data_IF_622617724253
#
_entry.id   IF_622617724253
#
_cell.length_a   1.000
_cell.length_b   1.000
_cell.length_c   1.000
_cell.angle_alpha   90.00
_cell.angle_beta   90.00
_cell.angle_gamma   90.00
#
_symmetry.space_group_name_H-M   'P 1'
#
loop_
_entity.id
_entity.type
_entity.pdbx_description
1 polymer ?
#
# COMPACT_ATOMS: atom_id res chain seq x y z
N UNK A 1 4.20 -25.25 18.15
CA UNK A 1 3.69 -23.80 18.61
C UNK A 1 3.69 -22.83 17.16
N UNK A 2 2.88 -21.76 16.97
CA UNK A 2 2.46 -21.19 15.59
C UNK A 2 3.13 -20.97 14.87
N UNK A 3 4.90 -20.33 15.20
CA UNK A 3 5.39 -19.95 14.15
C UNK A 3 6.55 -21.28 13.62
N UNK A 4 6.76 -22.28 14.29
CA UNK A 4 7.34 -23.34 13.81
C UNK A 4 5.62 -24.30 12.85
N UNK A 5 4.89 -24.24 12.75
CA UNK A 5 4.04 -24.90 12.09
C UNK A 5 3.45 -24.38 10.72
N UNK A 6 3.44 -22.88 11.12
CA UNK A 6 3.51 -22.00 9.94
C UNK A 6 4.94 -21.02 9.59
N UNK A 7 5.53 -21.36 8.90
CA UNK A 7 6.52 -20.47 8.55
C UNK A 7 6.38 -19.64 7.65
N UNK A 8 7.10 -18.49 7.84
CA UNK A 8 7.09 -17.17 7.24
C UNK A 8 5.64 -16.28 7.59
N UNK A 9 5.08 -16.09 8.01
CA UNK A 9 3.52 -15.73 8.53
C UNK A 9 3.85 -14.67 9.33
N UNK A 10 4.80 -14.45 10.38
CA UNK A 10 5.02 -13.56 10.60
C UNK A 10 6.03 -12.26 10.22
N UNK A 11 6.83 -12.64 9.24
CA UNK A 11 7.65 -11.93 8.33
C UNK A 11 6.67 -11.09 7.29
N UNK A 12 5.68 -11.95 6.95
CA UNK A 12 4.28 -11.06 5.90
C UNK A 12 4.15 -10.13 6.86
N UNK A 13 3.09 -10.41 7.61
CA UNK A 13 2.79 -8.76 8.38
C UNK A 13 3.97 -7.76 8.29
N UNK A 14 5.30 -7.50 8.89
CA UNK A 14 6.05 -6.70 8.86
C UNK A 14 6.34 -6.11 7.44
N UNK A 15 6.42 -7.15 6.68
CA UNK A 15 6.87 -6.56 5.31
C UNK A 15 6.00 -5.90 4.00
N UNK A 16 4.33 -6.03 4.50
CA UNK A 16 3.28 -5.83 4.01
C UNK A 16 3.08 -4.40 4.64
N UNK A 17 3.71 -4.17 5.82
CA UNK A 17 3.65 -2.68 6.57
C UNK A 17 4.70 -2.19 6.15
N UNK A 18 6.10 -2.65 5.97
CA UNK A 18 6.87 -1.51 5.93
C UNK A 18 6.98 -1.40 4.29
N UNK A 19 6.27 -2.07 3.19
CA UNK A 19 5.44 -1.92 2.20
C UNK A 19 4.59 -0.60 1.94
N UNK A 20 3.48 -0.71 2.80
CA UNK A 20 2.59 -0.02 3.06
C UNK A 20 2.94 1.59 3.05
N UNK A 21 4.13 1.78 3.89
CA UNK A 21 4.70 3.09 4.63
C UNK A 21 5.20 3.73 3.10
N UNK A 22 6.37 2.48 2.79
CA UNK A 22 6.99 2.96 1.78
C UNK A 22 6.03 3.62 0.62
N UNK A 23 5.09 3.17 0.32
CA UNK A 23 4.07 3.24 -1.01
C UNK A 23 3.75 4.87 -0.80
N UNK A 24 2.66 5.44 0.58
CA UNK A 24 2.33 6.47 1.03
C UNK A 24 3.47 7.42 1.55
N UNK A 25 5.00 7.39 1.50
CA UNK A 25 5.95 8.01 1.01
C UNK A 25 6.14 8.50 -0.27
N UNK A 26 6.36 7.62 -1.06
CA UNK A 26 6.32 7.93 -2.55
C UNK A 26 5.04 8.15 -2.90
N UNK A 27 3.94 8.29 -2.61
CA UNK A 27 2.88 8.84 -2.75
C UNK A 27 2.56 10.46 -2.20
N UNK A 28 3.13 10.62 -1.27
CA UNK A 28 3.61 12.04 -1.16
C UNK A 28 4.52 12.77 -1.28
N UNK A 29 5.57 12.49 -1.86
CA UNK A 29 6.50 12.92 -3.01
C UNK A 29 5.91 13.05 -4.32
N UNK A 30 5.25 12.38 -4.90
CA UNK A 30 4.81 12.35 -6.57
C UNK A 30 3.72 13.14 -6.69
N UNK A 31 2.48 13.55 -5.20
CA UNK A 31 1.80 14.74 -5.53
C UNK A 31 1.76 15.59 -4.82
N UNK A 32 2.30 15.37 -3.77
CA UNK A 32 3.40 17.16 -3.23
C UNK A 32 1.87 17.55 -2.77
N UNK A 33 1.43 18.59 -3.09
CA UNK A 33 0.47 19.72 -2.46
C UNK A 33 -0.85 18.73 -2.40
N UNK A 34 -1.31 18.10 -3.55
CA UNK A 34 -2.11 17.56 -4.01
C UNK A 34 -2.23 15.91 -3.40
N UNK A 35 -1.57 15.34 -2.43
CA UNK A 35 -1.70 14.61 -1.77
C UNK A 35 -2.81 14.71 -0.99
N UNK A 36 -3.23 13.51 -0.37
CA UNK A 36 -4.16 13.76 0.60
C UNK A 36 -4.52 11.77 1.24
N UNK A 37 -4.35 12.29 2.45
CA UNK A 37 -4.37 10.64 3.57
C UNK A 37 -5.52 10.15 3.16
N UNK A 38 -6.44 10.66 3.06
CA UNK A 38 -7.73 10.02 3.04
C UNK A 38 -8.28 9.50 1.71
N UNK A 39 -7.84 10.17 0.65
CA UNK A 39 -7.52 9.56 -0.57
C UNK A 39 -6.95 8.74 -0.61
N UNK A 40 -5.52 8.30 -0.06
CA UNK A 40 -4.96 7.23 -0.36
C UNK A 40 -5.17 5.69 0.49
N UNK A 41 -5.97 5.77 1.42
CA UNK A 41 -6.51 5.38 2.28
C UNK A 41 -7.94 4.18 1.33
N UNK A 42 -8.63 5.42 1.16
CA UNK A 42 -9.99 5.27 0.14
C UNK A 42 -9.12 3.95 -1.42
N UNK A 43 -8.37 4.65 -1.71
CA UNK A 43 -7.69 4.51 -2.79
C UNK A 43 -6.94 2.67 -2.35
N UNK A 44 -6.30 2.42 -1.52
CA UNK A 44 -5.58 1.47 -0.89
C UNK A 44 -7.01 0.56 -0.77
N UNK A 45 -8.18 0.85 0.06
CA UNK A 45 -9.14 -0.42 0.45
C UNK A 45 -10.23 -0.37 -0.64
N UNK A 46 -9.80 0.24 -1.82
CA UNK A 46 -10.86 -0.38 -3.37
C UNK A 46 -10.28 -1.28 -4.05
N UNK A 47 -8.78 -1.53 -3.57
CA UNK A 47 -8.24 -2.29 -4.64
C UNK A 47 -8.76 -3.73 -3.86
N UNK A 48 -9.22 -3.99 -2.38
CA UNK A 48 -9.48 -5.49 -1.79
C UNK A 48 -7.73 -6.35 -1.94
N UNK A 49 -8.05 -7.42 -2.15
CA UNK A 49 -7.26 -8.36 -1.96
C UNK A 49 -6.32 -9.12 -3.30
N UNK A 50 -5.56 -7.81 -3.58
CA UNK A 50 -4.46 -8.03 -4.92
C UNK A 50 -3.12 -8.49 -4.65
N UNK A 51 -2.71 -9.02 -5.54
CA UNK A 51 -0.74 -9.56 -5.60
C UNK A 51 -0.61 -8.42 -4.75
N UNK A 52 0.88 -8.55 -3.93
CA UNK A 52 1.77 -7.33 -3.21
C UNK A 52 2.40 -6.93 -4.30
N UNK A 53 2.74 -7.56 -5.50
CA UNK A 53 3.67 -7.07 -6.53
C UNK A 53 2.92 -5.92 -7.74
N UNK A 54 1.77 -6.40 -7.71
CA UNK A 54 0.75 -5.41 -8.48
C UNK A 54 -0.15 -4.26 -7.64
N UNK A 55 -0.03 -3.92 -6.84
CA UNK A 55 -0.93 -3.56 -5.64
C UNK A 55 -0.12 -1.91 -5.46
N UNK A 56 1.42 -1.76 -5.76
CA UNK A 56 1.94 -0.51 -5.65
C UNK A 56 1.61 0.25 -6.56
N UNK A 57 1.56 0.17 -7.85
CA UNK A 57 1.55 0.87 -9.03
C UNK A 57 0.11 0.82 -9.78
N UNK A 58 -0.42 0.09 -9.03
CA UNK A 58 -2.38 0.14 -9.30
C UNK A 58 -2.52 1.51 -8.23
N UNK A 59 -2.34 1.17 -6.94
CA UNK A 59 -2.44 2.58 -6.09
C UNK A 59 -2.38 3.86 -6.51
N UNK A 60 -0.46 4.16 -7.00
CA UNK A 60 -0.35 5.20 -7.27
C UNK A 60 -1.38 5.56 -8.76
N UNK A 61 -1.26 4.77 -10.14
CA UNK A 61 -2.34 5.02 -10.67
C UNK A 61 -3.72 5.67 -10.10
N UNK A 62 -4.08 5.22 -9.34
CA UNK A 62 -5.61 5.37 -9.22
C UNK A 62 -5.32 6.68 -8.71
N UNK A 63 -4.24 7.08 -7.34
CA UNK A 63 -4.10 8.34 -6.66
C UNK A 63 -4.13 9.84 -7.87
N UNK A 64 -3.40 9.36 -8.76
CA UNK A 64 -3.13 10.42 -10.08
C UNK A 64 -4.80 10.50 -10.98
N UNK A 65 -5.35 9.61 -11.17
CA UNK A 65 -6.29 9.51 -12.10
C UNK A 65 -7.33 10.16 -11.14
N UNK A 66 -7.15 10.60 -10.01
CA UNK A 66 -8.03 11.05 -8.89
C UNK A 66 -7.53 12.63 -8.74
N UNK A 67 -6.20 13.16 -9.03
CA UNK A 67 -5.87 14.10 -8.45
C UNK A 67 -6.83 15.37 -9.69
N UNK A 68 -6.96 16.23 -9.03
CA UNK A 68 -7.83 17.27 -9.59
C UNK A 68 -6.94 17.96 -11.07
#
# INVERSE_FOLDING_TARGET
TRYARWPTQAITYRLGREQIFALRERAQRELGAAFSLQRFHLAFMRQGTIPAGYFGEELLRALRATAP
#
